data_IF_635956005357
#
_entry.id   IF_635956005357
#
_cell.length_a   1.000
_cell.length_b   1.000
_cell.length_c   1.000
_cell.angle_alpha   90.00
_cell.angle_beta   90.00
_cell.angle_gamma   90.00
#
_symmetry.space_group_name_H-M   'P 1'
#
loop_
_entity.id
_entity.type
_entity.pdbx_description
1 polymer ?
#
# COMPACT_ATOMS: atom_id res chain seq x y z
N UNK A 1 -30.78 -62.51 -10.49
CA UNK A 1 -30.23 -60.81 -11.09
C UNK A 1 -30.26 -60.01 -9.70
N UNK A 2 -30.87 -60.43 -8.43
CA UNK A 2 -31.20 -59.66 -7.56
C UNK A 2 -30.39 -59.20 -6.37
N UNK A 3 -29.00 -59.98 -6.27
CA UNK A 3 -28.08 -60.09 -5.13
C UNK A 3 -26.92 -59.28 -5.28
N UNK A 4 -26.75 -58.69 -6.64
CA UNK A 4 -25.65 -57.64 -6.81
C UNK A 4 -25.58 -56.38 -6.34
N UNK A 5 -26.92 -56.00 -6.19
CA UNK A 5 -27.27 -54.57 -5.88
C UNK A 5 -27.47 -54.29 -4.59
N UNK A 6 -27.23 -55.27 -3.50
CA UNK A 6 -27.08 -54.62 -2.18
C UNK A 6 -25.60 -54.42 -2.09
N UNK A 7 -24.66 -54.68 -2.24
CA UNK A 7 -23.25 -54.59 -1.59
C UNK A 7 -22.92 -53.33 -1.40
N UNK A 8 -23.07 -52.65 -2.62
CA UNK A 8 -22.24 -50.93 -3.01
C UNK A 8 -23.00 -50.55 -2.19
N UNK A 9 -24.07 -50.47 -1.49
CA UNK A 9 -25.16 -49.11 -0.62
C UNK A 9 -24.32 -49.08 0.62
N UNK A 10 -24.13 -50.83 0.96
CA UNK A 10 -23.85 -51.27 2.41
C UNK A 10 -22.52 -50.40 3.23
N UNK A 11 -21.17 -49.70 2.56
CA UNK A 11 -19.95 -48.97 3.35
C UNK A 11 -20.80 -47.41 3.24
N UNK A 12 -21.38 -46.49 2.00
CA UNK A 12 -21.72 -45.34 2.70
C UNK A 12 -22.57 -45.11 3.53
N UNK A 13 -23.88 -46.32 3.91
CA UNK A 13 -24.93 -46.00 5.17
C UNK A 13 -24.11 -46.23 6.43
N UNK A 14 -22.74 -47.35 6.56
CA UNK A 14 -22.77 -47.40 7.71
C UNK A 14 -21.71 -46.04 8.02
N UNK A 15 -20.49 -45.59 6.85
CA UNK A 15 -20.07 -44.35 6.78
C UNK A 15 -20.90 -43.44 7.57
N UNK A 16 -22.17 -43.01 6.72
CA UNK A 16 -22.54 -42.08 7.25
C UNK A 16 -23.24 -42.33 8.57
N UNK A 17 -23.63 -43.39 8.95
CA UNK A 17 -23.47 -43.62 10.69
C UNK A 17 -23.08 -43.29 11.86
N UNK A 18 -22.16 -44.00 11.03
CA UNK A 18 -20.20 -43.84 11.78
C UNK A 18 -19.98 -42.13 12.15
N UNK A 19 -20.37 -41.69 10.80
CA UNK A 19 -19.95 -40.02 11.39
C UNK A 19 -20.93 -39.09 11.81
N UNK A 20 -22.43 -39.65 11.74
CA UNK A 20 -23.81 -39.10 12.91
C UNK A 20 -23.40 -39.28 14.16
N UNK A 21 -22.61 -40.44 14.82
CA UNK A 21 -22.47 -40.83 15.81
C UNK A 21 -21.44 -40.07 16.47
N UNK A 22 -20.47 -39.49 15.79
CA UNK A 22 -19.05 -38.67 15.64
C UNK A 22 -19.65 -37.56 15.66
N UNK A 23 -20.61 -37.12 15.07
CA UNK A 23 -20.61 -35.77 15.29
C UNK A 23 -22.15 -35.12 16.22
N UNK A 24 -23.05 -36.08 16.77
CA UNK A 24 -23.95 -35.62 17.55
C UNK A 24 -23.93 -36.68 19.06
N UNK A 25 -22.93 -37.28 19.19
CA UNK A 25 -22.86 -37.83 20.91
C UNK A 25 -21.30 -37.48 20.97
N UNK A 26 -20.23 -38.16 20.30
CA UNK A 26 -19.09 -38.14 20.68
C UNK A 26 -18.72 -36.77 20.60
N UNK A 27 -18.65 -35.96 19.51
CA UNK A 27 -18.22 -34.25 19.61
C UNK A 27 -18.71 -33.36 20.80
N UNK A 28 -20.12 -33.25 20.99
CA UNK A 28 -20.68 -32.63 22.32
C UNK A 28 -19.85 -33.26 23.49
N UNK A 29 -20.16 -34.43 23.95
CA UNK A 29 -19.20 -34.90 24.89
C UNK A 29 -17.81 -34.18 25.14
N UNK A 30 -16.93 -34.15 24.09
CA UNK A 30 -15.66 -33.56 23.89
C UNK A 30 -15.60 -32.10 24.08
N UNK A 31 -16.58 -31.61 23.55
CA UNK A 31 -16.50 -30.21 23.47
C UNK A 31 -16.69 -29.73 25.31
N UNK A 32 -17.90 -30.10 25.95
CA UNK A 32 -18.52 -29.86 26.91
C UNK A 32 -17.64 -30.19 28.02
N UNK A 33 -16.98 -31.67 28.17
CA UNK A 33 -15.93 -31.97 29.12
C UNK A 33 -14.80 -31.22 29.14
N UNK A 34 -14.07 -31.47 27.88
CA UNK A 34 -12.75 -30.64 27.59
C UNK A 34 -12.66 -28.94 27.38
N UNK A 35 -14.19 -28.12 27.50
CA UNK A 35 -14.21 -26.84 27.59
C UNK A 35 -13.19 -25.93 27.89
N UNK A 36 -12.65 -25.75 29.03
CA UNK A 36 -11.36 -25.15 29.49
C UNK A 36 -10.09 -25.29 28.52
N UNK A 37 -10.14 -26.41 27.75
CA UNK A 37 -9.12 -26.76 27.39
C UNK A 37 -9.16 -25.82 25.84
N UNK A 38 -10.43 -26.32 25.20
CA UNK A 38 -10.48 -25.57 24.40
C UNK A 38 -10.49 -23.72 24.32
N UNK A 39 -11.47 -23.68 25.30
CA UNK A 39 -11.30 -22.08 25.90
C UNK A 39 -9.69 -21.48 26.03
N UNK A 40 -8.70 -22.37 26.49
CA UNK A 40 -7.54 -21.83 27.12
C UNK A 40 -6.87 -21.47 25.17
N UNK A 41 -6.86 -23.06 24.84
CA UNK A 41 -6.46 -23.29 23.64
C UNK A 41 -6.48 -21.79 22.83
N UNK A 42 -7.92 -21.90 22.32
CA UNK A 42 -8.26 -20.76 21.53
C UNK A 42 -7.48 -19.22 21.72
N UNK A 43 -7.92 -19.01 22.90
CA UNK A 43 -7.45 -18.29 23.69
C UNK A 43 -5.95 -17.55 23.05
N UNK A 44 -5.71 -18.37 23.77
CA UNK A 44 -3.84 -18.03 23.39
C UNK A 44 -3.55 -18.16 21.84
N UNK A 45 -4.31 -18.84 20.79
CA UNK A 45 -4.25 -18.45 19.50
C UNK A 45 -4.79 -17.60 19.25
N UNK A 46 -5.77 -16.72 20.02
CA UNK A 46 -6.01 -15.43 19.00
C UNK A 46 -5.49 -14.24 19.47
N UNK A 47 -4.29 -14.60 20.90
CA UNK A 47 -3.69 -13.88 21.03
C UNK A 47 -2.26 -13.79 20.55
N UNK A 48 -2.23 -14.34 20.37
CA UNK A 48 -0.94 -14.88 19.09
C UNK A 48 -1.04 -14.29 17.98
N UNK A 49 -2.13 -15.22 17.36
CA UNK A 49 -2.20 -14.57 15.97
C UNK A 49 -2.67 -12.60 15.80
N UNK A 50 -3.33 -12.38 16.79
CA UNK A 50 -3.19 -10.89 16.63
C UNK A 50 -2.11 -9.98 17.10
N UNK A 51 -1.30 -10.67 17.59
CA UNK A 51 0.37 -10.01 18.13
C UNK A 51 0.93 -10.02 16.51
N UNK A 52 0.57 -11.41 15.96
CA UNK A 52 1.73 -11.48 14.45
C UNK A 52 0.83 -10.96 13.69
N UNK A 53 -0.26 -10.44 13.68
CA UNK A 53 -1.23 -9.59 12.68
C UNK A 53 -0.71 -8.28 12.64
N UNK A 54 -0.20 -7.65 13.96
CA UNK A 54 0.13 -6.27 14.08
C UNK A 54 0.91 -6.23 14.04
N UNK A 55 1.98 -7.38 14.51
CA UNK A 55 3.85 -6.94 14.38
C UNK A 55 4.09 -7.27 13.02
N UNK A 56 3.69 -7.99 11.95
CA UNK A 56 4.00 -8.45 10.36
C UNK A 56 3.03 -8.11 9.29
N UNK A 57 1.92 -6.58 9.70
CA UNK A 57 1.51 -5.59 8.87
C UNK A 57 2.66 -5.25 8.39
N UNK A 58 2.86 -5.49 6.99
CA UNK A 58 4.06 -4.25 5.92
C UNK A 58 3.23 -4.45 4.77
N UNK A 59 3.48 -2.58 4.26
CA UNK A 59 3.07 -2.10 3.39
C UNK A 59 3.49 -2.88 1.64
N UNK A 60 3.44 -3.26 0.97
CA UNK A 60 3.43 -3.93 -0.37
C UNK A 60 5.39 -2.66 -0.74
N UNK A 61 6.12 -3.64 -0.49
CA UNK A 61 7.02 -2.71 -0.86
C UNK A 61 8.11 -2.78 -2.68
N UNK A 62 7.09 -3.68 -3.28
CA UNK A 62 7.90 -3.62 -4.69
C UNK A 62 7.10 -3.32 -5.92
N UNK A 63 5.69 -4.49 -5.52
CA UNK A 63 4.65 -4.78 -6.41
C UNK A 63 3.57 -4.11 -5.69
N UNK A 64 3.20 -3.18 -6.09
CA UNK A 64 2.04 -2.41 -5.27
C UNK A 64 0.30 -2.78 -5.68
N UNK A 65 0.45 -3.31 -7.14
CA UNK A 65 -0.81 -3.43 -7.82
C UNK A 65 -0.20 -4.79 -8.03
N UNK A 66 -0.67 -6.19 -7.89
CA UNK A 66 -0.75 -7.40 -8.04
C UNK A 66 -1.92 -7.93 -9.06
N UNK A 67 -1.49 -8.26 -10.03
CA UNK A 67 -2.67 -8.40 -11.14
C UNK A 67 -2.90 -10.16 -11.23
N UNK A 68 -1.96 -10.48 -11.44
CA UNK A 68 -1.74 -12.18 -11.43
C UNK A 68 -1.37 -12.85 -10.09
N UNK A 69 -2.01 -14.42 -10.16
CA UNK A 69 -1.00 -15.19 -8.74
C UNK A 69 0.50 -15.05 -9.16
N UNK A 70 0.92 -15.01 -7.93
CA UNK A 70 2.22 -15.24 -7.92
C UNK A 70 2.89 -16.50 -8.48
N UNK A 71 2.35 -17.03 -9.14
CA UNK A 71 2.90 -18.57 -9.70
C UNK A 71 2.87 -18.25 -11.28
N UNK A 72 2.16 -16.95 -11.81
CA UNK A 72 2.30 -15.95 -12.90
C UNK A 72 3.87 -15.85 -13.23
N UNK A 73 4.40 -16.41 -14.71
CA UNK A 73 5.80 -15.71 -14.95
C UNK A 73 6.35 -14.28 -14.74
N UNK A 74 4.62 -13.42 -15.43
CA UNK A 74 4.86 -12.07 -15.60
C UNK A 74 4.97 -11.58 -13.95
N UNK A 75 4.35 -12.05 -12.93
CA UNK A 75 4.17 -11.86 -11.69
C UNK A 75 5.40 -11.98 -10.79
N UNK A 76 5.91 -13.26 -11.21
CA UNK A 76 7.28 -13.48 -10.70
C UNK A 76 8.49 -12.53 -10.90
N UNK A 77 8.40 -12.20 -12.23
CA UNK A 77 9.37 -11.37 -12.75
C UNK A 77 9.33 -10.19 -12.26
N UNK A 78 8.16 -9.27 -11.98
CA UNK A 78 7.53 -7.99 -11.44
C UNK A 78 7.98 -7.72 -10.05
N UNK A 79 8.10 -9.18 -8.91
CA UNK A 79 8.56 -9.49 -7.95
C UNK A 79 9.81 -9.43 -7.54
N UNK A 80 10.89 -9.96 -8.24
CA UNK A 80 12.13 -10.34 -8.42
C UNK A 80 13.07 -9.52 -9.16
N UNK A 81 12.42 -8.90 -10.28
CA UNK A 81 13.36 -8.53 -11.48
C UNK A 81 14.29 -7.15 -10.54
N UNK A 82 13.91 -6.61 -9.06
CA UNK A 82 14.70 -5.32 -9.33
C UNK A 82 15.53 -6.21 -7.82
N UNK A 83 15.64 -7.58 -7.03
CA UNK A 83 16.49 -8.01 -6.61
C UNK A 83 17.72 -8.75 -7.62
N UNK A 84 17.17 -9.17 -8.54
CA UNK A 84 18.05 -10.60 -9.34
C UNK A 84 19.03 -9.23 -10.44
N UNK A 85 18.55 -8.27 -10.91
CA UNK A 85 18.44 -7.55 -12.60
C UNK A 85 19.10 -6.18 -11.93
N UNK A 86 20.49 -5.90 -11.55
CA UNK A 86 20.97 -4.63 -11.60
C UNK A 86 20.51 -3.41 -12.05
N UNK A 87 19.94 -3.81 -13.62
CA UNK A 87 19.77 -2.65 -14.12
C UNK A 87 18.23 -2.33 -14.41
N UNK A 88 17.45 -3.29 -13.75
CA UNK A 88 16.20 -3.01 -13.19
C UNK A 88 16.30 -1.99 -12.11
N UNK A 89 16.98 -2.38 -11.35
CA UNK A 89 17.48 -1.47 -9.57
C UNK A 89 17.26 0.19 -10.22
N UNK A 90 18.27 0.17 -10.76
CA UNK A 90 19.06 1.60 -11.74
C UNK A 90 17.97 1.95 -12.02
N UNK A 91 16.87 1.55 -12.98
CA UNK A 91 15.63 2.09 -13.62
C UNK A 91 14.77 2.64 -12.19
N UNK A 92 14.60 2.11 -11.53
CA UNK A 92 13.66 2.13 -10.48
C UNK A 92 13.92 3.12 -9.30
N UNK A 93 15.26 3.15 -9.18
CA UNK A 93 16.12 4.34 -7.97
C UNK A 93 16.24 5.41 -9.02
N UNK A 94 14.96 6.17 -9.17
CA UNK A 94 14.58 7.56 -9.99
C UNK A 94 15.40 8.23 -8.45
N UNK A 95 15.90 9.65 -8.79
CA UNK A 95 15.57 10.76 -7.92
C UNK A 95 14.45 11.02 -7.14
N UNK A 96 14.31 11.56 -6.13
CA UNK A 96 12.86 12.03 -5.41
C UNK A 96 12.93 13.80 -6.11
N UNK A 97 12.31 13.93 -7.11
CA UNK A 97 11.76 15.31 -7.64
C UNK A 97 11.09 15.91 -6.50
N UNK A 98 11.19 17.20 -6.21
CA UNK A 98 9.86 17.43 -5.74
C UNK A 98 9.93 18.92 -6.41
N UNK A 99 8.50 19.30 -6.62
CA UNK A 99 8.70 21.03 -7.47
C UNK A 99 7.77 21.46 -6.23
N UNK A 100 8.19 22.45 -6.56
CA UNK A 100 7.40 23.79 -5.60
C UNK A 100 6.44 24.30 -6.73
N UNK A 101 5.10 24.65 -6.40
CA UNK A 101 4.15 25.70 -7.10
C UNK A 101 3.33 26.84 -6.43
N UNK A 102 3.53 27.72 -6.75
CA UNK A 102 2.76 28.85 -6.06
C UNK A 102 1.51 29.14 -6.90
N UNK A 103 1.13 30.14 -6.79
CA UNK A 103 -0.21 31.30 -6.94
C UNK A 103 -1.47 30.20 -7.83
N UNK A 104 -1.71 28.94 -7.60
CA UNK A 104 -2.35 27.91 -7.64
C UNK A 104 -3.52 27.44 -6.41
N UNK A 105 -4.31 27.67 -6.63
CA UNK A 105 -5.63 27.37 -5.10
C UNK A 105 -5.89 26.23 -5.45
N UNK A 106 -6.15 25.20 -4.33
CA UNK A 106 -6.06 23.66 -4.13
C UNK A 106 -7.51 23.46 -4.56
N UNK A 107 -7.69 22.91 -6.12
CA UNK A 107 -8.95 22.39 -6.56
C UNK A 107 -9.55 21.45 -6.00
N UNK A 108 -10.86 21.16 -5.15
CA UNK A 108 -11.24 20.24 -4.92
C UNK A 108 -12.07 19.05 -6.24
N UNK A 109 -11.66 17.94 -5.63
CA UNK A 109 -12.03 16.94 -6.77
C UNK A 109 -13.82 16.69 -7.12
N UNK A 110 -13.94 17.12 -8.46
CA UNK A 110 -15.10 17.01 -8.96
C UNK A 110 -15.80 15.55 -8.98
N UNK A 111 -15.34 14.63 -8.86
CA UNK A 111 -15.81 13.56 -8.66
C UNK A 111 -14.73 12.43 -7.87
N UNK A 112 -14.81 12.00 -6.69
CA UNK A 112 -13.79 10.45 -6.32
C UNK A 112 -14.10 9.31 -7.17
N UNK A 113 -15.07 9.16 -7.63
CA UNK A 113 -15.37 7.90 -8.68
C UNK A 113 -15.20 7.86 -9.81
N UNK A 114 -15.03 8.91 -10.32
CA UNK A 114 -14.55 9.04 -12.20
C UNK A 114 -13.43 9.84 -12.24
N UNK A 115 -12.36 9.34 -12.94
CA UNK A 115 -10.50 9.95 -13.25
C UNK A 115 -11.13 10.80 -14.06
N UNK A 116 -11.78 10.99 -15.01
CA UNK A 116 -12.23 12.12 -16.20
C UNK A 116 -12.59 13.21 -15.67
N UNK A 117 -13.39 13.41 -14.37
CA UNK A 117 -13.81 14.82 -14.18
C UNK A 117 -12.89 15.90 -13.46
N UNK A 118 -12.02 15.75 -14.24
CA UNK A 118 -10.80 16.95 -13.27
C UNK A 118 -11.39 18.27 -12.93
N UNK A 119 -11.09 18.74 -12.45
CA UNK A 119 -11.45 20.12 -12.22
C UNK A 119 -10.67 21.43 -12.81
N UNK A 120 -11.24 22.74 -12.68
CA UNK A 120 -10.34 23.73 -13.50
C UNK A 120 -9.40 24.20 -12.03
N UNK A 121 -8.29 24.50 -12.86
CA UNK A 121 -7.16 25.17 -11.75
C UNK A 121 -7.60 26.18 -12.03
N UNK A 122 -7.81 26.92 -10.56
CA UNK A 122 -7.87 28.98 -10.37
C UNK A 122 -6.39 29.24 -9.77
N UNK A 123 -6.49 30.36 -9.81
CA UNK A 123 -5.20 31.16 -9.67
C UNK A 123 -5.32 31.55 -8.20
N UNK A 124 -4.66 31.39 -7.26
CA UNK A 124 -4.63 31.81 -5.80
C UNK A 124 -4.37 33.61 -5.80
N UNK A 125 -5.94 34.38 -5.62
CA UNK A 125 -5.78 35.48 -5.28
C UNK A 125 -4.70 36.29 -4.77
N UNK A 126 -4.60 35.24 -3.36
CA UNK A 126 -3.74 35.87 -2.36
C UNK A 126 -2.11 35.99 -2.49
N UNK A 127 -1.67 35.10 -3.54
CA UNK A 127 -0.59 34.78 -4.08
C UNK A 127 -0.16 36.01 -4.94
N UNK A 128 0.38 37.45 -4.97
CA UNK A 128 0.97 37.90 -5.71
C UNK A 128 2.37 38.59 -5.85
N UNK A 129 3.18 38.82 -6.72
CA UNK A 129 4.42 39.31 -6.65
C UNK A 129 4.36 40.94 -7.51
N UNK A 130 4.07 42.04 -6.80
CA UNK A 130 4.10 43.19 -7.02
C UNK A 130 5.39 43.87 -7.37
N UNK A 131 6.80 43.68 -6.24
CA UNK A 131 7.32 44.56 -6.10
C UNK A 131 8.78 43.80 -6.23
N UNK A 132 10.01 44.14 -6.19
CA UNK A 132 11.22 43.64 -6.37
C UNK A 132 11.15 43.08 -4.67
N UNK A 133 10.95 43.90 -3.52
CA UNK A 133 11.44 43.08 -2.28
C UNK A 133 10.37 41.81 -2.14
N UNK A 134 9.35 41.61 -2.35
CA UNK A 134 8.29 40.14 -2.89
C UNK A 134 9.33 39.11 -3.21
N UNK A 135 9.84 39.57 -4.41
CA UNK A 135 11.09 38.52 -5.07
C UNK A 135 12.37 38.53 -4.19
N UNK A 136 12.36 39.02 -3.98
CA UNK A 136 13.66 39.01 -2.93
C UNK A 136 13.39 38.24 -1.85
N UNK A 137 12.78 38.16 -0.91
CA UNK A 137 11.72 37.48 0.24
C UNK A 137 11.37 36.05 -0.13
N UNK A 138 11.11 35.77 -1.62
CA UNK A 138 10.72 34.57 -2.01
C UNK A 138 12.04 34.05 -1.97
N UNK A 139 13.38 34.61 -2.63
CA UNK A 139 14.42 34.10 -3.27
C UNK A 139 15.45 34.00 -2.16
N UNK A 140 15.03 34.55 -0.81
CA UNK A 140 15.65 34.09 0.75
C UNK A 140 14.95 33.19 1.03
N UNK A 141 13.45 32.79 0.89
CA UNK A 141 14.04 31.90 1.82
C UNK A 141 13.83 30.37 0.59
N UNK A 142 13.57 30.28 -0.58
CA UNK A 142 14.75 29.72 -1.67
C UNK A 142 15.81 29.11 -1.57
N UNK A 143 16.79 29.95 -1.01
CA UNK A 143 17.84 30.04 -0.60
C UNK A 143 18.06 29.11 0.74
N UNK A 144 17.75 29.16 1.67
CA UNK A 144 17.00 28.52 2.43
C UNK A 144 17.02 27.09 2.36
N UNK A 145 16.00 26.15 1.00
CA UNK A 145 15.57 25.28 1.13
C UNK A 145 16.44 24.77 0.12
N UNK A 146 17.34 25.75 -0.35
CA UNK A 146 18.43 24.99 -1.20
C UNK A 146 19.43 24.68 -0.12
N UNK A 147 19.93 25.06 0.62
CA UNK A 147 20.57 25.20 1.67
C UNK A 147 20.61 23.21 2.78
N UNK A 148 19.19 23.15 2.54
CA UNK A 148 18.93 21.79 3.21
C UNK A 148 20.05 20.45 2.25
N UNK A 149 20.52 20.12 3.40
CA UNK A 149 21.23 18.75 2.94
C UNK A 149 20.96 17.77 2.00
N UNK A 150 19.35 17.51 1.89
CA UNK A 150 18.86 16.68 1.09
C UNK A 150 18.73 17.04 -0.63
N UNK A 151 18.28 18.37 -0.71
CA UNK A 151 18.35 18.63 -1.98
C UNK A 151 19.78 18.51 -2.65
N UNK A 152 20.71 18.66 -2.36
CA UNK A 152 21.62 18.54 -3.28
C UNK A 152 21.41 19.34 -4.47
N UNK A 153 21.17 20.36 -5.03
CA UNK A 153 20.72 21.26 -6.51
C UNK A 153 21.85 22.16 -5.89
N UNK A 154 22.97 22.56 -6.75
CA UNK A 154 23.83 23.44 -6.93
C UNK A 154 23.48 25.11 -7.39
N UNK A 155 22.74 24.93 -8.45
CA UNK A 155 22.02 25.71 -9.19
C UNK A 155 20.96 26.08 -8.58
N UNK A 156 21.26 28.10 -8.51
CA UNK A 156 20.32 29.02 -7.92
C UNK A 156 18.84 29.10 -8.31
N UNK A 157 17.71 29.05 -7.49
CA UNK A 157 15.93 29.13 -8.18
C UNK A 157 16.32 30.09 -9.18
N UNK A 158 15.51 30.36 -9.78
CA UNK A 158 14.42 31.57 -10.52
C UNK A 158 14.46 32.84 -9.86
N UNK A 159 13.98 32.71 -8.10
CA UNK A 159 14.43 34.13 -8.02
C UNK A 159 15.53 34.95 -7.70
N UNK A 160 16.33 33.84 -7.16
CA UNK A 160 17.73 34.14 -6.44
C UNK A 160 18.56 34.87 -7.82
N UNK A 161 17.97 33.87 -8.84
CA UNK A 161 18.76 34.51 -10.53
C UNK A 161 18.26 35.82 -10.90
N UNK A 162 17.02 36.44 -10.35
CA UNK A 162 16.50 37.38 -10.60
C UNK A 162 16.86 38.56 -9.87
N UNK A 163 16.83 38.58 -8.61
CA UNK A 163 17.83 39.31 -7.50
C UNK A 163 19.09 39.98 -8.04
N UNK A 164 19.83 38.60 -8.29
CA UNK A 164 21.47 38.62 -8.63
C UNK A 164 21.38 39.79 -10.03
N UNK A 165 20.78 39.23 -11.01
CA UNK A 165 20.55 39.96 -12.65
C UNK A 165 20.24 41.47 -12.09
N UNK A 166 19.08 41.88 -10.97
CA UNK A 166 18.80 42.76 -11.09
C UNK A 166 19.78 43.87 -10.09
N UNK A 167 20.63 43.48 -9.41
CA UNK A 167 21.52 44.23 -8.62
C UNK A 167 22.78 44.32 -9.35
N UNK A 168 23.12 43.50 -10.66
CA UNK A 168 24.28 44.27 -11.35
C UNK A 168 23.78 44.71 -12.31
N UNK A 169 22.83 45.65 -12.61
CA UNK A 169 22.36 46.65 -13.73
C UNK A 169 22.45 48.04 -12.71
#
# INVERSE_FOLDING_TARGET
MAKFFKTLCFPISAIRKGLRHLAFEILPHVLIDGRFIWIGSLSVLIILGGYLSVAQLRLPQYNPLQLFTANNPHEWYDNHAEKLFEFVAKKIALPLSVRLLWGFEKTPALSHFDSTKIGNVSQDRRFELKNVEDVKRLADDMQKFRMLEFVGIKEKYWPERFVIKNNNK
#
